data_IF_460915798359
#
_entry.id   IF_460915798359
#
_cell.length_a   1.000
_cell.length_b   1.000
_cell.length_c   1.000
_cell.angle_alpha   90.00
_cell.angle_beta   90.00
_cell.angle_gamma   90.00
#
_symmetry.space_group_name_H-M   'P 1'
#
loop_
_entity.id
_entity.type
_entity.pdbx_description
1 polymer ?
#
# COMPACT_ATOMS: atom_id res chain seq x y z
N UNK A 1 4.08 -8.21 -21.56
CA UNK A 1 3.28 -7.16 -21.59
C UNK A 1 4.00 -5.77 -21.02
N UNK A 2 3.57 -5.89 -19.48
CA UNK A 2 4.96 -4.90 -18.35
C UNK A 2 6.30 -4.45 -18.84
N UNK A 3 7.32 -5.21 -19.17
CA UNK A 3 8.60 -4.97 -19.56
C UNK A 3 8.34 -3.74 -20.93
N UNK A 4 7.76 -4.59 -21.73
CA UNK A 4 7.68 -3.89 -23.55
C UNK A 4 7.09 -2.42 -22.97
N UNK A 5 6.03 -2.21 -22.23
CA UNK A 5 5.39 -1.01 -21.75
C UNK A 5 6.79 -0.07 -21.47
N UNK A 6 7.14 -0.17 -20.23
CA UNK A 6 8.26 0.29 -19.33
C UNK A 6 9.85 0.25 -20.23
N UNK A 7 10.12 -0.41 -21.59
CA UNK A 7 11.03 0.29 -22.38
C UNK A 7 10.46 0.94 -23.40
N UNK A 8 9.25 0.59 -23.84
CA UNK A 8 8.54 2.10 -25.00
C UNK A 8 8.97 3.19 -24.49
N UNK A 9 8.06 3.51 -22.84
CA UNK A 9 7.91 4.56 -22.03
C UNK A 9 9.70 5.52 -22.32
N UNK A 10 10.57 4.21 -21.56
CA UNK A 10 12.32 4.69 -21.55
C UNK A 10 12.70 4.84 -22.91
N UNK A 11 12.66 4.47 -23.89
CA UNK A 11 13.12 4.87 -25.44
C UNK A 11 12.12 6.16 -25.48
N UNK A 12 11.27 5.98 -25.42
CA UNK A 12 10.53 7.58 -25.75
C UNK A 12 11.38 8.40 -24.97
N UNK A 13 11.79 8.42 -23.63
CA UNK A 13 12.24 9.53 -23.26
C UNK A 13 13.58 9.88 -23.38
N UNK A 14 14.13 8.67 -23.93
CA UNK A 14 15.68 8.55 -24.28
C UNK A 14 15.42 9.55 -25.64
N UNK A 15 14.58 9.25 -26.55
CA UNK A 15 14.81 9.96 -27.88
C UNK A 15 14.46 11.31 -27.57
N UNK A 16 13.51 11.92 -26.60
CA UNK A 16 13.34 13.30 -26.50
C UNK A 16 14.24 13.87 -25.66
N UNK A 17 15.51 13.45 -24.86
CA UNK A 17 16.21 13.97 -23.82
C UNK A 17 17.44 13.81 -24.17
N UNK A 18 18.27 12.34 -25.35
CA UNK A 18 19.20 12.63 -25.27
C UNK A 18 19.77 12.73 -26.65
N UNK A 19 18.84 12.47 -28.02
CA UNK A 19 19.05 12.41 -29.26
C UNK A 19 19.20 13.87 -29.69
N UNK A 20 18.37 14.90 -28.92
CA UNK A 20 18.72 16.32 -29.29
C UNK A 20 20.00 17.11 -28.44
N UNK A 21 21.07 16.17 -27.84
CA UNK A 21 22.16 16.94 -27.55
C UNK A 21 23.19 16.35 -28.34
N UNK A 22 22.90 15.46 -30.00
CA UNK A 22 23.38 16.03 -30.82
C UNK A 22 23.38 17.24 -31.81
N UNK A 23 24.24 18.20 -31.25
CA UNK A 23 24.68 19.08 -32.21
C UNK A 23 24.27 20.20 -31.53
N UNK A 24 23.96 20.25 -30.21
CA UNK A 24 23.86 20.84 -28.96
C UNK A 24 25.24 21.54 -27.88
N UNK A 25 25.09 20.32 -27.31
CA UNK A 25 26.46 20.29 -26.64
C UNK A 25 27.77 19.01 -27.06
N UNK A 26 29.13 19.40 -27.01
CA UNK A 26 29.87 18.26 -27.33
C UNK A 26 29.98 16.98 -26.27
N UNK A 27 28.51 16.71 -26.18
CA UNK A 27 28.65 15.31 -25.64
C UNK A 27 29.12 13.95 -26.59
N UNK A 28 30.06 13.64 -26.33
CA UNK A 28 30.65 12.64 -27.27
C UNK A 28 29.78 11.40 -27.16
N UNK A 29 29.92 10.36 -28.58
CA UNK A 29 28.81 9.36 -28.84
C UNK A 29 28.61 8.51 -28.02
N UNK A 30 29.82 8.01 -27.48
CA UNK A 30 29.86 6.89 -25.94
C UNK A 30 28.75 7.98 -24.96
N UNK A 31 28.90 8.95 -24.55
CA UNK A 31 28.15 9.09 -23.54
C UNK A 31 26.88 9.53 -24.06
N UNK A 32 26.68 9.63 -24.93
CA UNK A 32 25.01 9.50 -25.43
C UNK A 32 24.73 8.26 -25.09
N UNK A 33 25.33 7.26 -25.74
CA UNK A 33 24.87 5.98 -25.66
C UNK A 33 24.88 5.73 -24.01
N UNK A 34 25.56 6.15 -23.41
CA UNK A 34 25.74 5.70 -21.57
C UNK A 34 24.24 5.42 -21.50
N UNK A 35 24.12 7.61 -21.74
CA UNK A 35 22.69 8.11 -20.92
C UNK A 35 21.24 7.08 -21.48
N UNK A 36 21.27 7.13 -23.00
CA UNK A 36 20.43 5.86 -23.15
C UNK A 36 20.02 4.61 -22.38
N UNK A 37 21.17 4.11 -22.48
CA UNK A 37 21.13 2.52 -22.06
C UNK A 37 20.77 2.98 -20.10
N UNK A 38 21.39 3.71 -19.44
CA UNK A 38 21.06 4.51 -18.17
C UNK A 38 19.45 4.31 -17.98
N UNK A 39 18.93 4.75 -19.16
CA UNK A 39 17.29 5.53 -18.90
C UNK A 39 16.67 4.31 -18.96
N UNK A 40 16.77 3.18 -20.13
CA UNK A 40 16.72 2.18 -20.40
C UNK A 40 16.85 0.92 -19.26
N UNK A 41 17.64 0.52 -18.31
CA UNK A 41 18.14 0.27 -17.24
C UNK A 41 17.06 0.33 -16.63
N UNK A 42 16.72 1.33 -16.02
CA UNK A 42 15.89 2.09 -15.21
C UNK A 42 14.53 2.23 -14.99
N UNK A 43 14.31 1.70 -16.76
CA UNK A 43 12.98 1.35 -16.80
C UNK A 43 12.76 -0.45 -17.28
N UNK A 44 12.99 -0.92 -17.46
CA UNK A 44 13.27 -2.49 -17.21
C UNK A 44 13.75 -2.63 -15.82
N UNK A 45 14.16 -1.76 -14.78
CA UNK A 45 14.05 -2.39 -13.48
C UNK A 45 13.52 -3.36 -13.08
N UNK A 46 12.26 -4.12 -13.60
CA UNK A 46 11.61 -4.99 -12.16
C UNK A 46 11.94 -6.18 -13.61
N UNK A 47 12.48 -6.09 -14.62
CA UNK A 47 12.99 -7.19 -15.91
C UNK A 47 14.44 -7.88 -15.25
N UNK A 48 14.87 -6.66 -14.95
CA UNK A 48 16.47 -6.95 -14.23
C UNK A 48 16.51 -7.41 -13.02
N UNK A 49 15.27 -7.18 -11.98
CA UNK A 49 15.15 -7.65 -10.62
C UNK A 49 14.72 -9.28 -11.09
N UNK A 50 13.83 -9.66 -12.27
CA UNK A 50 13.32 -11.20 -12.33
C UNK A 50 14.64 -11.57 -13.12
N UNK A 51 15.69 -11.00 -13.82
CA UNK A 51 16.42 -12.00 -14.37
C UNK A 51 17.82 -12.19 -13.13
N UNK A 52 17.85 -11.08 -12.14
CA UNK A 52 18.89 -11.04 -11.58
C UNK A 52 18.42 -12.31 -10.21
N UNK A 53 17.36 -12.03 -9.52
CA UNK A 53 16.86 -12.56 -8.27
C UNK A 53 15.76 -13.28 -8.38
N UNK A 54 15.21 -13.75 -9.79
CA UNK A 54 13.87 -14.81 -9.77
C UNK A 54 12.97 -14.51 -9.39
N UNK A 55 12.90 -13.25 -9.35
CA UNK A 55 11.65 -12.46 -9.00
C UNK A 55 11.27 -10.94 -9.08
N UNK A 56 10.26 -10.48 -9.42
CA UNK A 56 10.34 -8.85 -9.75
C UNK A 56 10.02 -7.76 -8.72
N UNK A 57 9.68 -8.38 -7.33
CA UNK A 57 8.92 -7.77 -5.84
C UNK A 57 9.80 -7.01 -5.30
N UNK A 58 11.36 -7.59 -5.03
CA UNK A 58 12.60 -7.69 -3.89
C UNK A 58 13.52 -7.36 -4.91
N UNK A 59 14.12 -5.77 -4.94
CA UNK A 59 15.13 -5.86 -5.39
C UNK A 59 16.07 -5.68 -4.30
N UNK A 60 17.16 -7.09 -4.29
CA UNK A 60 18.31 -7.44 -3.29
C UNK A 60 19.56 -6.35 -3.46
N UNK A 61 19.12 -5.12 -3.95
CA UNK A 61 20.34 -4.28 -4.20
C UNK A 61 20.67 -3.67 -2.35
N UNK A 62 22.17 -3.36 -2.25
CA UNK A 62 22.10 -1.86 -1.13
C UNK A 62 21.08 -0.97 -1.06
N UNK A 63 20.63 -0.19 -0.30
CA UNK A 63 19.56 0.47 0.28
C UNK A 63 19.48 1.51 -0.63
N UNK A 64 20.93 2.14 -0.72
CA UNK A 64 21.29 3.35 -0.95
C UNK A 64 20.89 3.26 -3.14
N UNK A 65 20.85 1.89 -3.19
CA UNK A 65 21.23 2.03 -5.05
C UNK A 65 19.49 1.48 -5.16
N UNK A 66 19.09 1.21 -3.77
CA UNK A 66 17.31 0.73 -3.98
C UNK A 66 16.57 2.19 -4.66
N UNK A 67 17.08 2.81 -3.33
CA UNK A 67 16.74 4.43 -3.62
C UNK A 67 16.86 5.13 -5.04
N UNK A 68 17.96 4.97 -5.50
CA UNK A 68 18.56 5.29 -6.82
C UNK A 68 17.90 5.00 -7.72
N UNK A 69 17.54 3.75 -8.09
CA UNK A 69 16.87 2.64 -8.69
C UNK A 69 15.42 3.54 -9.10
N UNK A 70 14.64 3.43 -7.51
CA UNK A 70 13.13 3.81 -7.58
C UNK A 70 13.16 5.63 -7.88
N UNK A 71 14.33 6.06 -7.45
CA UNK A 71 14.19 7.96 -7.83
C UNK A 71 14.37 7.90 -9.78
N UNK A 72 15.25 6.97 -10.14
CA UNK A 72 15.74 6.88 -11.69
C UNK A 72 14.31 6.60 -12.22
N UNK A 73 13.74 5.30 -11.92
CA UNK A 73 12.43 4.66 -12.14
C UNK A 73 11.37 5.73 -12.50
N UNK A 74 11.11 6.39 -11.41
CA UNK A 74 9.95 6.87 -11.12
C UNK A 74 10.46 8.41 -12.10
N UNK A 75 11.63 8.94 -12.26
CA UNK A 75 12.24 10.28 -13.24
C UNK A 75 11.66 9.50 -14.58
N UNK A 76 11.80 8.76 -14.92
CA UNK A 76 11.48 7.49 -16.10
C UNK A 76 9.93 7.87 -16.30
N UNK A 77 8.99 7.68 -15.86
CA UNK A 77 7.88 7.70 -15.66
C UNK A 77 7.20 9.00 -15.78
N UNK A 78 7.49 9.40 -14.63
CA UNK A 78 7.23 11.08 -15.06
C UNK A 78 8.06 12.08 -16.30
N UNK A 79 8.86 11.95 -16.72
CA UNK A 79 9.19 12.24 -17.56
C UNK A 79 8.93 12.25 -18.50
N UNK A 80 8.31 10.80 -19.26
CA UNK A 80 7.67 10.39 -19.94
C UNK A 80 5.90 11.11 -20.22
N UNK A 81 5.27 10.84 -18.88
CA UNK A 81 4.20 11.71 -18.43
C UNK A 81 4.10 13.34 -19.07
N UNK A 82 5.55 14.46 -18.60
CA UNK A 82 5.61 15.45 -18.61
C UNK A 82 5.68 15.54 -20.57
N UNK A 83 6.62 14.59 -20.81
CA UNK A 83 6.68 15.11 -21.98
C UNK A 83 5.33 14.91 -22.96
N UNK A 84 4.58 14.18 -23.17
CA UNK A 84 3.62 13.41 -23.45
C UNK A 84 2.42 14.66 -23.03
N UNK A 85 2.40 15.05 -22.23
CA UNK A 85 1.16 15.98 -22.13
C UNK A 85 1.90 17.52 -22.95
N UNK A 86 3.11 17.47 -22.77
CA UNK A 86 3.89 18.91 -23.65
C UNK A 86 3.76 18.71 -24.95
N UNK A 87 3.67 17.40 -25.43
CA UNK A 87 3.62 16.86 -27.25
C UNK A 87 2.14 17.13 -27.32
N UNK A 88 1.38 16.77 -26.65
CA UNK A 88 -0.08 16.80 -26.48
C UNK A 88 -0.70 18.46 -26.96
N UNK A 89 -0.15 19.51 -25.70
CA UNK A 89 -0.19 20.69 -26.10
C UNK A 89 -0.24 21.33 -27.35
N UNK A 90 1.12 21.25 -27.98
CA UNK A 90 1.74 21.20 -28.85
C UNK A 90 0.92 20.63 -29.83
N UNK A 91 0.91 19.32 -30.07
CA UNK A 91 -0.23 19.06 -31.21
C UNK A 91 -1.31 19.90 -31.38
N UNK A 92 -1.91 19.91 -30.18
CA UNK A 92 -3.33 20.91 -30.28
C UNK A 92 -3.20 22.50 -30.73
N UNK A 93 -2.19 23.23 -30.28
CA UNK A 93 -1.38 24.15 -30.46
C UNK A 93 -1.46 24.52 -32.40
N UNK A 94 -1.22 23.29 -32.52
CA UNK A 94 -0.69 23.28 -34.22
C UNK A 94 -1.63 22.84 -34.95
N UNK A 95 -2.57 22.58 -34.28
CA UNK A 95 -3.86 22.39 -35.26
C UNK A 95 -4.94 23.12 -35.09
N UNK A 96 -4.61 24.41 -34.13
CA UNK A 96 -5.38 25.29 -33.56
C UNK A 96 -4.97 26.32 -34.80
N UNK A 97 -3.33 26.69 -34.43
CA UNK A 97 -2.93 27.71 -35.35
C UNK A 97 -2.75 27.74 -36.79
N UNK A 98 -2.37 26.17 -37.21
CA UNK A 98 -2.27 25.88 -38.57
C UNK A 98 -0.78 25.96 -38.61
N UNK A 99 -0.01 26.58 -38.02
CA UNK A 99 2.00 26.56 -37.62
C UNK A 99 1.95 24.92 -36.98
N UNK A 100 2.66 24.44 -37.94
CA UNK A 100 2.76 23.06 -37.66
C UNK A 100 4.30 22.79 -37.04
N UNK A 101 4.02 22.90 -35.58
CA UNK A 101 5.22 22.79 -34.76
C UNK A 101 4.78 21.79 -33.64
N UNK A 102 4.55 20.57 -33.29
CA UNK A 102 3.93 19.42 -32.82
C UNK A 102 5.05 18.82 -31.44
N UNK A 103 6.11 19.06 -31.76
CA UNK A 103 6.70 18.79 -30.53
C UNK A 103 7.85 19.80 -30.00
N UNK A 104 7.96 20.35 -28.68
CA UNK A 104 8.37 21.23 -27.88
C UNK A 104 9.75 20.82 -27.34
N UNK A 105 10.68 20.59 -28.16
CA UNK A 105 12.22 19.51 -28.26
C UNK A 105 12.66 20.39 -26.87
N UNK A 106 12.96 21.93 -27.36
CA UNK A 106 14.05 22.65 -26.35
C UNK A 106 13.28 22.58 -24.71
N UNK A 107 11.77 21.86 -24.82
CA UNK A 107 11.72 21.55 -23.35
C UNK A 107 12.07 20.38 -22.73
N UNK A 108 12.53 19.94 -23.24
CA UNK A 108 12.99 18.04 -23.39
C UNK A 108 13.89 18.11 -21.77
N UNK A 109 14.63 18.95 -21.83
CA UNK A 109 15.67 18.91 -20.48
C UNK A 109 14.95 19.21 -19.31
N UNK A 110 14.12 20.14 -19.36
CA UNK A 110 13.06 20.68 -18.53
C UNK A 110 12.42 20.08 -17.46
N UNK A 111 11.56 18.84 -18.53
CA UNK A 111 10.51 17.92 -18.31
C UNK A 111 11.22 16.92 -17.76
N UNK A 112 12.97 16.61 -18.15
CA UNK A 112 13.61 14.84 -17.40
C UNK A 112 14.02 15.96 -16.15
N UNK A 113 14.68 17.41 -15.79
CA UNK A 113 14.68 17.45 -14.84
C UNK A 113 13.30 17.92 -13.36
N UNK A 114 12.25 18.37 -14.08
CA UNK A 114 11.42 18.37 -13.55
C UNK A 114 10.58 17.17 -13.00
N UNK A 115 10.94 16.04 -14.30
CA UNK A 115 10.93 14.35 -13.84
C UNK A 115 11.43 14.12 -12.84
N UNK A 116 12.82 13.76 -12.70
CA UNK A 116 13.43 13.90 -11.47
C UNK A 116 13.48 14.43 -10.37
N UNK A 117 12.61 15.70 -10.10
CA UNK A 117 12.53 16.60 -9.17
C UNK A 117 11.53 15.91 -8.39
N UNK A 118 10.82 15.81 -9.02
CA UNK A 118 9.36 15.18 -8.50
C UNK A 118 9.28 13.79 -8.29
N UNK A 119 10.32 12.88 -8.93
CA UNK A 119 10.59 11.64 -8.55
C UNK A 119 11.18 11.63 -7.21
N UNK A 120 12.23 12.20 -6.97
CA UNK A 120 13.11 12.15 -5.97
C UNK A 120 12.26 12.86 -4.44
N UNK A 121 11.08 13.86 -4.49
CA UNK A 121 10.55 14.07 -3.55
C UNK A 121 9.42 12.93 -3.34
N UNK A 122 8.80 12.29 -4.57
CA UNK A 122 8.15 11.36 -4.25
C UNK A 122 8.07 10.06 -3.37
N UNK A 123 9.72 9.51 -3.26
CA UNK A 123 10.42 8.22 -2.48
C UNK A 123 11.03 8.98 -1.92
N UNK A 124 11.28 10.49 -1.34
CA UNK A 124 11.49 11.30 -0.20
C UNK A 124 10.40 10.86 0.61
N UNK A 125 9.09 11.15 0.31
CA UNK A 125 7.71 10.89 0.86
C UNK A 125 7.53 9.72 1.43
N UNK A 126 7.75 8.57 0.44
CA UNK A 126 7.27 7.30 0.71
C UNK A 126 8.52 6.58 1.79
N UNK A 127 9.53 7.20 1.76
CA UNK A 127 10.40 7.05 2.74
C UNK A 127 10.27 7.02 4.24
N UNK A 128 9.64 8.15 4.70
CA UNK A 128 9.11 8.57 5.55
C UNK A 128 8.01 7.33 6.57
N UNK A 129 8.20 7.29 7.45
CA UNK A 129 7.58 6.94 8.85
C UNK A 129 6.25 7.14 8.15
N UNK A 130 4.96 6.55 8.50
CA UNK A 130 3.69 7.07 8.39
C UNK A 130 2.98 7.94 9.47
N UNK A 131 2.28 8.27 9.19
CA UNK A 131 1.31 9.63 9.47
C UNK A 131 0.43 8.84 10.54
N UNK A 132 -0.10 9.10 11.43
CA UNK A 132 -0.66 8.82 12.81
C UNK A 132 -2.23 9.32 11.88
N UNK A 133 -3.11 8.19 11.89
CA UNK A 133 -4.12 8.87 11.50
C UNK A 133 -5.32 8.22 12.64
N UNK A 134 -6.25 8.83 13.10
CA UNK A 134 -7.25 8.40 13.86
C UNK A 134 -9.15 8.07 13.35
N UNK A 135 -9.64 7.12 13.35
CA UNK A 135 -10.97 6.94 13.18
C UNK A 135 -11.72 6.86 14.22
N UNK A 136 -12.81 7.18 14.68
CA UNK A 136 -14.03 6.61 15.00
C UNK A 136 -15.55 6.01 14.22
N UNK A 137 -15.54 4.75 14.59
CA UNK A 137 -16.44 4.02 14.00
C UNK A 137 -17.52 3.42 14.38
N UNK A 138 -18.80 3.98 14.27
CA UNK A 138 -20.11 3.48 14.61
C UNK A 138 -20.44 1.75 14.05
N UNK A 139 -20.09 1.12 14.76
CA UNK A 139 -20.34 -0.65 14.78
C UNK A 139 -21.97 -0.76 15.25
N UNK A 140 -22.79 -1.35 13.93
CA UNK A 140 -24.25 -1.74 14.51
C UNK A 140 -24.03 -3.02 15.08
N UNK A 141 -25.05 -3.43 16.13
CA UNK A 141 -24.80 -4.17 17.16
C UNK A 141 -23.57 -4.27 18.53
N UNK A 142 -22.74 -3.37 18.30
CA UNK A 142 -21.32 -3.62 19.06
C UNK A 142 -21.95 -3.47 20.44
N UNK A 143 -21.44 -4.49 21.32
CA UNK A 143 -21.65 -4.57 22.70
C UNK A 143 -21.01 -3.25 23.43
N UNK A 144 -21.37 -2.87 24.71
CA UNK A 144 -21.40 -1.84 24.98
C UNK A 144 -20.12 -1.69 25.63
N UNK A 145 -19.54 -3.23 26.36
CA UNK A 145 -18.33 -3.35 26.76
C UNK A 145 -16.72 -3.29 25.68
N UNK A 146 -17.68 -3.17 24.57
CA UNK A 146 -16.06 -2.66 23.18
C UNK A 146 -16.75 -1.22 22.91
N UNK A 147 -17.28 -0.16 23.64
CA UNK A 147 -17.64 1.23 23.38
C UNK A 147 -16.44 1.49 23.83
N UNK A 148 -15.57 2.07 22.84
CA UNK A 148 -14.48 2.92 23.17
C UNK A 148 -12.97 2.02 23.05
N UNK A 149 -13.72 0.68 22.26
CA UNK A 149 -12.29 -0.30 22.26
C UNK A 149 -11.35 0.31 20.63
N UNK A 150 -10.24 0.22 20.99
CA UNK A 150 -9.06 1.12 20.24
C UNK A 150 -8.21 -0.20 19.48
N UNK A 151 -8.22 -0.08 18.25
CA UNK A 151 -7.93 -0.83 17.40
C UNK A 151 -6.19 -0.17 16.49
N UNK A 152 -5.37 -0.93 16.57
CA UNK A 152 -4.10 -0.65 15.63
C UNK A 152 -4.02 -1.02 14.52
N UNK A 153 -4.61 -0.38 13.24
CA UNK A 153 -4.19 -1.28 11.87
C UNK A 153 -3.56 -0.72 11.32
N UNK A 154 -2.73 -2.35 11.05
CA UNK A 154 -0.99 -2.16 10.12
C UNK A 154 -1.23 -2.67 9.08
N UNK A 155 -0.67 -2.64 7.87
CA UNK A 155 -0.74 -3.35 6.27
C UNK A 155 0.30 -2.84 5.96
N UNK A 156 0.97 -3.71 4.43
CA UNK A 156 1.99 -3.22 3.59
C UNK A 156 2.89 -2.39 4.01
N UNK A 157 3.77 -3.18 4.94
CA UNK A 157 4.71 -2.67 5.67
C UNK A 157 6.11 -2.97 4.95
N UNK A 158 5.96 -4.12 4.18
CA UNK A 158 7.01 -4.44 2.99
C UNK A 158 8.46 -4.18 3.14
N UNK A 159 8.67 -4.69 4.97
CA UNK A 159 10.02 -4.98 5.15
C UNK A 159 11.34 -5.48 4.05
N UNK A 160 12.19 -4.62 3.92
CA UNK A 160 13.11 -4.86 2.77
C UNK A 160 14.54 -4.07 2.75
N UNK A 161 15.17 -3.96 1.46
CA UNK A 161 16.34 -3.44 1.68
C UNK A 161 15.70 -1.81 1.43
N UNK A 162 14.40 -1.18 1.23
CA UNK A 162 13.74 0.07 1.33
C UNK A 162 14.01 0.20 3.31
N UNK A 163 12.94 -0.70 3.68
CA UNK A 163 13.01 -0.77 5.30
C UNK A 163 13.05 -1.26 5.96
N UNK A 164 13.89 -1.40 6.44
CA UNK A 164 15.01 -2.05 7.60
C UNK A 164 14.59 -2.08 8.73
N UNK A 165 15.21 -3.05 9.66
CA UNK A 165 15.20 -3.09 11.11
C UNK A 165 14.98 -1.62 11.30
N UNK A 166 15.47 -0.77 11.40
CA UNK A 166 15.55 0.68 12.08
C UNK A 166 14.26 1.45 11.85
N UNK A 167 13.65 1.16 10.66
CA UNK A 167 12.61 1.50 10.53
C UNK A 167 11.23 0.64 11.17
N UNK A 168 11.62 -0.95 11.08
CA UNK A 168 10.35 -1.32 11.95
C UNK A 168 10.18 -1.47 13.82
N UNK A 169 11.80 -0.95 14.28
CA UNK A 169 12.08 -0.79 15.59
C UNK A 169 11.18 0.48 15.66
N UNK A 170 10.96 1.82 14.85
CA UNK A 170 10.41 2.85 15.12
C UNK A 170 9.35 2.95 15.11
N UNK A 171 8.68 1.99 14.25
CA UNK A 171 6.72 1.91 14.01
C UNK A 171 6.52 0.94 15.07
N UNK A 172 7.39 -0.05 15.77
CA UNK A 172 7.11 -1.19 17.00
C UNK A 172 7.26 0.07 17.97
N UNK A 173 7.76 1.03 18.32
CA UNK A 173 7.92 2.01 19.72
C UNK A 173 6.76 2.74 19.17
N UNK A 174 6.54 3.19 18.23
CA UNK A 174 5.08 4.07 17.81
C UNK A 174 3.69 3.71 18.00
N UNK A 175 3.46 2.08 17.73
CA UNK A 175 2.55 1.80 17.81
C UNK A 175 1.96 1.29 19.17
N UNK A 176 2.83 0.77 20.34
CA UNK A 176 3.09 0.52 21.36
C UNK A 176 2.70 2.04 22.50
N UNK A 177 2.69 3.18 21.85
CA UNK A 177 2.60 4.38 22.29
C UNK A 177 1.04 4.61 22.16
N UNK A 178 0.35 4.46 20.98
CA UNK A 178 -0.79 4.58 21.31
C UNK A 178 -1.80 3.84 22.19
N UNK A 179 -1.25 3.05 22.60
CA UNK A 179 -1.60 1.98 23.73
C UNK A 179 -3.07 1.23 23.32
N UNK A 180 -3.00 0.78 22.42
CA UNK A 180 -4.03 0.27 21.90
C UNK A 180 -4.66 -1.42 22.35
N UNK A 181 -5.71 -1.55 22.40
CA UNK A 181 -6.36 -2.74 23.18
C UNK A 181 -5.95 -3.81 21.85
N UNK A 182 -5.96 -3.92 20.61
CA UNK A 182 -5.57 -4.43 19.73
C UNK A 182 -5.15 -3.88 18.63
N UNK A 183 -3.63 -5.11 18.23
CA UNK A 183 -2.93 -4.59 16.77
C UNK A 183 -3.69 -5.59 15.68
N UNK A 184 -4.00 -4.93 14.67
CA UNK A 184 -4.46 -6.01 13.64
C UNK A 184 -3.37 -6.03 12.40
N UNK A 185 -2.69 -6.18 11.55
CA UNK A 185 -2.17 -6.47 10.57
C UNK A 185 -2.94 -7.38 9.43
N UNK A 186 -2.98 -6.41 8.08
CA UNK A 186 -3.81 -7.05 7.08
C UNK A 186 -2.95 -7.29 5.58
N UNK A 187 -1.81 -8.24 6.37
CA UNK A 187 -0.69 -8.68 5.16
C UNK A 187 0.32 -7.12 4.51
N UNK A 188 0.97 -8.22 3.26
CA UNK A 188 2.39 -7.56 3.01
C UNK A 188 3.11 -7.23 4.22
N UNK A 189 3.31 -7.41 4.82
CA UNK A 189 4.48 -7.71 6.26
C UNK A 189 6.20 -7.39 5.03
N UNK A 190 6.35 -8.39 4.13
CA UNK A 190 7.89 -8.28 3.89
C UNK A 190 7.97 -8.43 1.73
N UNK A 191 9.17 -8.29 1.85
CA UNK A 191 9.40 -8.47 0.56
C UNK A 191 10.95 -9.22 0.20
N UNK A 192 10.84 -10.16 -0.03
CA UNK A 192 12.54 -11.06 -0.19
C UNK A 192 12.43 -12.24 0.49
N UNK A 193 13.08 -13.25 0.49
CA UNK A 193 12.88 -14.64 0.86
C UNK A 193 13.55 -14.10 2.77
N UNK A 194 13.08 -15.32 3.46
CA UNK A 194 13.05 -15.07 5.04
C UNK A 194 14.65 -14.75 5.12
N UNK A 195 15.18 -15.58 4.89
CA UNK A 195 17.46 -16.15 5.48
C UNK A 195 17.81 -14.08 5.60
N UNK A 196 17.14 -13.51 4.13
CA UNK A 196 17.71 -12.54 4.03
C UNK A 196 17.47 -11.42 5.26
N UNK A 197 16.04 -11.39 5.75
CA UNK A 197 15.19 -10.48 5.93
C UNK A 197 14.85 -10.40 7.63
N UNK A 198 15.28 -11.87 8.37
CA UNK A 198 15.26 -12.30 10.14
C UNK A 198 15.16 -11.33 10.84
N UNK A 199 16.27 -10.80 10.89
CA UNK A 199 16.59 -9.63 11.45
C UNK A 199 15.97 -8.60 11.19
N UNK A 200 15.94 -7.95 10.13
CA UNK A 200 14.81 -6.66 9.43
C UNK A 200 13.52 -6.77 10.35
N UNK A 201 13.21 -8.37 10.83
CA UNK A 201 11.49 -8.82 10.75
C UNK A 201 11.44 -8.79 12.35
N UNK A 202 12.44 -8.82 12.97
CA UNK A 202 12.46 -9.28 14.63
C UNK A 202 12.08 -8.40 15.37
N UNK A 203 12.11 -7.21 15.10
CA UNK A 203 12.10 -5.91 16.11
C UNK A 203 10.11 -6.20 16.11
N UNK A 204 9.43 -6.66 14.91
CA UNK A 204 7.94 -6.99 14.90
C UNK A 204 7.18 -7.59 16.34
N UNK A 205 8.54 -8.74 16.93
CA UNK A 205 8.09 -9.36 18.62
C UNK A 205 7.83 -8.82 19.24
N UNK A 206 8.25 -6.93 19.21
CA UNK A 206 7.75 -6.84 20.38
C UNK A 206 6.45 -5.39 20.18
N UNK A 207 5.81 -6.05 19.62
CA UNK A 207 4.39 -5.26 19.41
C UNK A 207 3.26 -5.67 20.75
N UNK A 208 2.94 -4.57 21.06
CA UNK A 208 2.34 -5.04 22.07
C UNK A 208 0.81 -4.40 22.29
N UNK A 209 -0.18 -5.06 22.10
CA UNK A 209 -1.81 -4.80 22.67
C UNK A 209 -2.41 -5.77 23.82
N UNK A 210 -3.07 -5.64 24.36
CA UNK A 210 -4.18 -6.10 25.56
C UNK A 210 -4.32 -7.25 25.18
N UNK A 211 -5.14 -7.15 24.08
CA UNK A 211 -5.73 -8.70 23.25
C UNK A 211 -5.40 -9.27 22.42
N UNK A 212 -3.81 -8.99 22.04
CA UNK A 212 -3.01 -9.25 21.18
C UNK A 212 -3.18 -8.49 19.98
N UNK A 213 -1.80 -9.25 18.76
CA UNK A 213 -1.92 -9.01 17.54
C UNK A 213 -1.72 -9.91 16.53
N UNK A 214 -2.51 -9.84 15.98
CA UNK A 214 -3.12 -10.33 15.17
C UNK A 214 -3.14 -10.12 13.07
N UNK A 215 -2.28 -11.05 12.78
CA UNK A 215 -1.96 -10.83 10.80
C UNK A 215 -2.50 -11.96 10.19
N UNK A 216 -3.12 -11.30 9.12
CA UNK A 216 -3.59 -12.24 7.70
C UNK A 216 -2.21 -12.04 6.90
N UNK A 217 -2.50 -12.98 6.09
CA UNK A 217 -1.31 -13.03 4.56
C UNK A 217 -2.11 -12.20 3.62
N UNK A 218 -1.23 -11.34 3.18
CA UNK A 218 -0.89 -10.93 2.21
C UNK A 218 -0.44 -11.58 0.32
N UNK A 219 -0.42 -10.50 -0.56
CA UNK A 219 -0.39 -11.58 -1.47
C UNK A 219 1.59 -11.95 -1.73
N UNK A 220 2.18 -10.38 -0.86
CA UNK A 220 3.64 -10.78 -0.79
C UNK A 220 4.13 -12.22 0.47
N UNK A 221 3.55 -12.57 0.88
CA UNK A 221 3.65 -13.25 1.74
C UNK A 221 3.50 -14.79 0.52
N UNK A 222 2.84 -14.51 -0.39
CA UNK A 222 2.83 -15.92 -1.26
C UNK A 222 4.02 -16.02 -1.98
N UNK A 223 4.28 -14.65 -2.34
CA UNK A 223 5.68 -14.95 -3.31
C UNK A 223 6.87 -14.58 -3.31
N UNK A 224 7.19 -15.19 -1.66
CA UNK A 224 8.39 -15.16 -0.76
C UNK A 224 8.22 -16.60 0.26
N UNK A 225 7.81 -17.51 -0.13
CA UNK A 225 7.20 -18.64 0.57
C UNK A 225 6.50 -19.04 1.55
N UNK A 226 5.35 -18.73 1.47
CA UNK A 226 4.14 -18.57 2.58
C UNK A 226 4.92 -19.33 4.08
N UNK A 227 4.95 -20.71 3.50
CA UNK A 227 4.82 -21.33 4.90
C UNK A 227 6.40 -20.96 5.60
N UNK A 228 7.38 -20.53 4.77
CA UNK A 228 8.20 -20.27 5.81
C UNK A 228 8.50 -19.14 6.89
N UNK A 229 7.43 -17.63 6.06
CA UNK A 229 7.16 -16.56 6.68
C UNK A 229 6.41 -16.49 7.65
N UNK A 230 5.25 -17.63 7.25
CA UNK A 230 3.99 -18.11 8.39
C UNK A 230 4.58 -18.54 9.52
N UNK A 231 5.43 -19.71 9.86
CA UNK A 231 5.98 -20.17 10.45
C UNK A 231 6.50 -18.69 11.48
N UNK A 232 7.89 -17.94 10.75
CA UNK A 232 8.91 -16.98 11.33
C UNK A 232 7.40 -15.96 11.98
N UNK A 233 6.19 -15.93 11.46
CA UNK A 233 5.45 -14.57 12.20
C UNK A 233 5.02 -15.31 13.37
N UNK A 234 4.45 -16.44 13.67
CA UNK A 234 4.69 -17.44 15.19
C UNK A 234 5.65 -17.17 16.24
N UNK A 235 6.71 -17.51 15.39
CA UNK A 235 7.96 -17.58 16.10
C UNK A 235 8.33 -16.37 16.91
N UNK A 236 7.80 -15.10 16.02
CA UNK A 236 7.62 -14.02 16.84
C UNK A 236 6.45 -13.41 17.71
N UNK A 237 5.73 -14.65 17.73
CA UNK A 237 4.36 -14.39 18.56
C UNK A 237 3.13 -13.31 17.87
N UNK A 238 3.47 -13.50 16.72
CA UNK A 238 2.08 -13.09 16.33
C UNK A 238 1.40 -14.08 15.86
N UNK A 239 -0.34 -13.41 16.33
CA UNK A 239 -1.34 -14.50 16.13
C UNK A 239 -1.85 -14.84 14.51
N UNK A 240 -1.69 -15.92 14.03
CA UNK A 240 -1.72 -16.40 12.64
C UNK A 240 -3.69 -16.39 12.15
N UNK A 241 -3.91 -15.81 11.14
CA UNK A 241 -5.38 -15.72 10.84
C UNK A 241 -5.32 -15.81 9.29
N UNK A 242 -5.57 -17.34 8.67
CA UNK A 242 -5.39 -17.39 7.51
C UNK A 242 -6.63 -18.55 6.99
N UNK A 243 -7.51 -17.94 6.60
CA UNK A 243 -9.01 -18.61 6.74
C UNK A 243 -9.77 -18.84 8.41
N UNK A 244 -9.67 -18.10 9.16
CA UNK A 244 -9.63 -18.64 10.56
C UNK A 244 -10.01 -17.16 10.91
N UNK A 245 -10.91 -17.35 12.37
CA UNK A 245 -10.78 -16.72 13.16
C UNK A 245 -10.69 -16.74 14.82
N UNK A 246 -10.45 -15.86 15.47
CA UNK A 246 -10.45 -16.04 16.86
C UNK A 246 -11.49 -14.82 17.53
N UNK A 247 -12.17 -14.76 18.89
CA UNK A 247 -13.03 -14.74 19.53
C UNK A 247 -11.84 -13.57 20.54
N UNK A 248 -12.33 -12.27 20.63
CA UNK A 248 -11.73 -11.39 21.61
C UNK A 248 -13.12 -11.11 22.86
N UNK A 249 -12.86 -11.39 24.13
CA UNK A 249 -14.05 -11.17 24.84
C UNK A 249 -13.84 -9.80 25.75
N UNK A 250 -14.66 -8.99 26.05
CA UNK A 250 -15.04 -8.06 26.95
C UNK A 250 -16.35 -8.19 27.67
N UNK A 251 -15.85 -7.66 28.82
CA UNK A 251 -17.22 -7.82 29.86
C UNK A 251 -18.37 -8.84 29.18
N UNK A 252 -17.65 -9.78 29.19
CA UNK A 252 -18.99 -11.27 28.78
C UNK A 252 -19.26 -11.11 27.57
N UNK A 253 -18.86 -10.23 26.87
CA UNK A 253 -19.39 -9.86 24.95
C UNK A 253 -18.21 -10.71 24.56
N UNK A 254 -18.30 -11.16 23.10
CA UNK A 254 -17.58 -11.66 22.38
C UNK A 254 -17.57 -10.27 20.94
N UNK A 255 -16.61 -10.26 20.18
CA UNK A 255 -15.75 -9.36 19.53
C UNK A 255 -14.96 -10.87 18.25
N UNK A 256 -15.37 -10.70 17.01
CA UNK A 256 -15.11 -11.67 16.36
C UNK A 256 -13.75 -11.12 15.48
N UNK A 257 -13.03 -11.48 15.35
CA UNK A 257 -11.71 -11.36 14.44
C UNK A 257 -11.36 -11.94 13.73
N UNK A 258 -11.47 -11.90 12.20
CA UNK A 258 -11.44 -13.17 11.23
C UNK A 258 -10.29 -12.59 10.43
N UNK A 259 -9.57 -13.35 9.80
CA UNK A 259 -8.14 -12.95 8.30
C UNK A 259 -8.58 -13.56 7.21
N UNK A 260 -8.50 -13.69 5.98
CA UNK A 260 -8.29 -14.33 5.01
C UNK A 260 -7.44 -14.84 4.30
N UNK A 261 -6.92 -15.99 3.87
CA UNK A 261 -5.88 -15.83 3.10
C UNK A 261 -6.28 -14.54 1.36
N UNK A 262 -4.98 -14.67 0.91
CA UNK A 262 -4.89 -13.27 -0.39
C UNK A 262 -5.77 -14.28 -1.76
N UNK A 263 -6.21 -13.59 -2.58
CA UNK A 263 -6.58 -13.96 -3.95
C UNK A 263 -5.13 -14.56 -4.99
N UNK A 264 -3.81 -13.94 -4.01
CA UNK A 264 -2.70 -15.11 -4.90
C UNK A 264 -2.75 -16.08 -4.73
N UNK A 265 -3.19 -16.94 -3.15
CA UNK A 265 -3.02 -18.03 -2.81
C UNK A 265 -3.36 -18.91 -3.42
N UNK A 266 -4.36 -19.30 -4.84
CA UNK A 266 -4.30 -20.68 -5.59
C UNK A 266 -3.15 -20.36 -6.58
N UNK A 267 -2.60 -19.58 -6.70
CA UNK A 267 -1.69 -19.29 -7.66
C UNK A 267 -0.24 -20.45 -7.29
N UNK A 268 -0.23 -20.42 -6.09
CA UNK A 268 0.55 -21.45 -5.50
C UNK A 268 0.01 -22.34 -4.59
N UNK A 269 -0.57 -22.88 -5.02
CA UNK A 269 -1.21 -24.19 -5.05
C UNK A 269 -2.09 -24.32 -3.22
N UNK A 270 -2.59 -23.14 -2.75
CA UNK A 270 -2.75 -23.37 -1.27
C UNK A 270 -4.20 -22.38 -1.76
N UNK A 271 -4.76 -22.50 -0.67
CA UNK A 271 -6.60 -22.20 -0.45
C UNK A 271 -6.63 -20.58 -0.52
N UNK A 272 -7.79 -20.40 -1.41
CA UNK A 272 -7.83 -18.67 -1.51
C UNK A 272 -9.00 -18.80 -0.48
N UNK A 273 -9.18 -17.42 -0.47
CA UNK A 273 -10.04 -16.42 0.39
C UNK A 273 -11.22 -17.55 0.83
N UNK A 274 -11.39 -17.66 2.06
CA UNK A 274 -12.88 -18.57 2.17
C UNK A 274 -13.40 -17.95 3.90
N UNK A 275 -14.44 -16.85 3.44
CA UNK A 275 -15.15 -16.99 5.13
C UNK A 275 -15.95 -17.48 5.34
N UNK A 276 -16.15 -18.67 4.76
CA UNK A 276 -17.02 -19.67 5.78
C UNK A 276 -16.62 -20.42 6.33
N UNK A 277 -15.24 -20.69 6.06
CA UNK A 277 -13.85 -21.79 6.98
C UNK A 277 -13.40 -20.94 7.93
N UNK A 278 -13.04 -19.35 7.13
CA UNK A 278 -12.68 -18.26 8.78
C UNK A 278 -13.77 -18.03 9.83
N UNK A 279 -15.34 -18.36 9.87
CA UNK A 279 -16.43 -17.89 10.77
C UNK A 279 -17.02 -19.33 11.07
N UNK A 280 -16.44 -20.25 10.67
CA UNK A 280 -17.01 -21.89 11.00
C UNK A 280 -17.09 -21.75 12.73
N UNK A 281 -18.04 -22.43 13.40
CA UNK A 281 -18.11 -22.01 14.88
C UNK A 281 -18.29 -20.51 15.39
N UNK A 282 -17.99 -19.46 14.45
CA UNK A 282 -17.87 -18.01 15.31
C UNK A 282 -19.47 -17.91 16.19
N UNK A 283 -19.23 -17.25 17.63
CA UNK A 283 -20.48 -16.86 17.53
C UNK A 283 -21.82 -16.10 17.27
N UNK A 284 -22.81 -16.70 17.05
CA UNK A 284 -23.52 -16.13 16.13
C UNK A 284 -24.29 -14.99 16.78
N UNK A 285 -24.29 -13.80 16.21
CA UNK A 285 -24.73 -12.12 16.08
C UNK A 285 -23.80 -11.37 16.90
N UNK A 286 -22.79 -11.59 17.13
CA UNK A 286 -21.36 -11.49 17.49
C UNK A 286 -20.82 -10.69 16.52
N UNK A 287 -20.16 -9.09 16.32
CA UNK A 287 -19.75 -8.34 15.52
C UNK A 287 -18.38 -8.86 14.86
N UNK A 288 -18.38 -8.75 13.72
CA UNK A 288 -17.09 -9.24 13.24
C UNK A 288 -16.29 -8.25 12.30
N UNK A 289 -14.66 -8.17 12.99
CA UNK A 289 -13.90 -7.17 12.05
C UNK A 289 -12.53 -8.27 11.37
N UNK A 290 -12.94 -8.19 10.22
CA UNK A 290 -12.22 -8.85 9.10
C UNK A 290 -10.90 -8.35 8.32
N UNK A 291 -9.86 -8.99 8.55
CA UNK A 291 -8.78 -8.95 8.10
C UNK A 291 -9.04 -9.39 6.55
N UNK A 292 -8.90 -8.36 5.48
CA UNK A 292 -8.88 -9.24 4.14
C UNK A 292 -7.79 -8.59 3.18
N UNK A 293 -6.82 -8.26 3.35
CA UNK A 293 -5.86 -7.59 2.44
C UNK A 293 -6.11 -6.99 1.16
N UNK A 294 -6.75 -7.74 0.18
CA UNK A 294 -7.46 -7.03 -1.05
C UNK A 294 -8.29 -6.60 -1.03
N UNK A 295 -9.12 -5.00 -0.91
CA UNK A 295 -10.27 -5.00 -1.01
C UNK A 295 -11.15 -5.39 -1.85
N UNK A 296 -10.94 -6.22 -2.98
CA UNK A 296 -11.56 -6.85 -3.48
C UNK A 296 -12.62 -7.67 -2.84
N UNK A 297 -14.02 -8.09 -3.33
CA UNK A 297 -14.92 -8.71 -2.94
C UNK A 297 -15.74 -8.22 -1.71
N UNK A 298 -14.99 -6.64 -0.88
CA UNK A 298 -15.71 -6.12 -0.03
C UNK A 298 -17.23 -6.60 0.06
N UNK A 299 -17.55 -6.25 -1.24
CA UNK A 299 -19.06 -6.32 -1.48
C UNK A 299 -19.93 -7.45 -1.12
N UNK A 300 -19.53 -9.14 -0.96
CA UNK A 300 -19.49 -9.86 -0.48
C UNK A 300 -18.95 -10.06 0.70
N UNK A 301 -18.07 -9.55 1.04
CA UNK A 301 -18.08 -9.72 2.88
C UNK A 301 -19.24 -8.92 3.36
N UNK A 302 -19.89 -7.88 3.11
CA UNK A 302 -20.63 -7.49 3.56
C UNK A 302 -21.66 -8.23 3.39
N UNK A 303 -22.33 -8.50 2.51
CA UNK A 303 -23.39 -9.40 2.13
C UNK A 303 -23.37 -10.65 3.24
N UNK A 304 -22.41 -11.26 3.62
CA UNK A 304 -21.97 -12.27 4.39
C UNK A 304 -22.10 -11.72 6.12
N UNK A 305 -22.38 -10.38 6.34
CA UNK A 305 -22.29 -10.18 7.69
C UNK A 305 -21.26 -9.98 8.61
N UNK A 306 -20.52 -9.50 7.72
CA UNK A 306 -19.35 -8.69 7.96
C UNK A 306 -19.23 -7.33 8.64
N UNK A 307 -19.07 -6.53 9.69
CA UNK A 307 -19.19 -4.95 10.05
C UNK A 307 -18.16 -4.27 9.90
N UNK A 308 -16.73 -4.58 9.88
CA UNK A 308 -16.09 -3.98 9.76
C UNK A 308 -14.54 -4.90 8.93
N UNK A 309 -14.63 -4.11 7.69
CA UNK A 309 -13.24 -4.91 6.84
C UNK A 309 -11.77 -4.24 6.60
N UNK A 310 -11.01 -4.39 7.19
CA UNK A 310 -9.56 -3.65 7.10
C UNK A 310 -8.54 -4.49 5.75
N UNK A 311 -8.03 -3.40 4.85
CA UNK A 311 -8.05 -3.69 3.49
C UNK A 311 -6.60 -2.95 3.57
N UNK A 312 -5.42 -3.23 2.48
CA UNK A 312 -3.98 -2.56 1.94
C UNK A 312 -4.44 -2.67 0.84
N UNK A 313 -3.02 -3.30 0.23
CA UNK A 313 -3.23 -3.68 -0.93
C UNK A 313 -2.98 -2.67 -2.27
N UNK A 314 -3.52 -1.22 -2.03
CA UNK A 314 -3.86 -0.82 -2.91
C UNK A 314 -2.97 0.98 -2.89
N UNK A 315 -1.94 1.05 -1.65
CA UNK A 315 -1.32 2.04 -1.66
C UNK A 315 -1.95 3.55 -1.17
N UNK A 316 -3.51 3.71 -1.41
CA UNK A 316 -4.16 4.46 -1.88
C UNK A 316 -3.63 5.21 -3.19
N UNK A 317 -3.10 4.58 -4.32
CA UNK A 317 -2.78 4.43 -5.54
C UNK A 317 -1.42 5.01 -5.77
N UNK A 318 -0.52 5.37 -4.68
CA UNK A 318 0.72 5.96 -4.81
C UNK A 318 0.88 7.62 -5.17
N UNK A 319 -0.02 8.09 -6.48
CA UNK A 319 0.45 9.17 -6.76
C UNK A 319 -1.07 9.14 -6.79
N UNK A 320 -1.46 10.60 -6.40
CA UNK A 320 -3.07 11.62 -6.30
C UNK A 320 -3.44 11.77 -7.97
N UNK A 321 -4.10 10.99 -8.11
CA UNK A 321 -5.34 11.00 -9.43
C UNK A 321 -5.00 9.61 -10.30
N UNK A 322 -3.78 8.54 -9.67
CA UNK A 322 -3.27 7.30 -10.37
C UNK A 322 -5.00 6.33 -9.87
N UNK A 323 -5.51 6.69 -8.55
CA UNK A 323 -6.43 6.17 -7.66
C UNK A 323 -7.68 5.93 -8.45
N UNK A 324 -7.93 6.98 -9.46
CA UNK A 324 -8.76 6.15 -10.83
C UNK A 324 -8.80 5.10 -11.61
N UNK A 325 -7.71 5.11 -11.75
CA UNK A 325 -6.60 4.02 -12.63
C UNK A 325 -7.35 2.57 -11.59
N UNK A 326 -6.36 2.80 -10.31
CA UNK A 326 -6.17 1.67 -9.34
C UNK A 326 -7.43 1.29 -9.08
N UNK A 327 -8.50 2.52 -8.90
CA UNK A 327 -10.30 1.75 -8.31
C UNK A 327 -10.50 0.52 -9.86
N UNK A 328 -10.49 0.82 -10.79
CA UNK A 328 -10.69 -0.05 -12.03
C UNK A 328 -10.52 -1.48 -11.85
N UNK A 329 -9.23 -1.84 -10.91
CA UNK A 329 -9.03 -3.25 -11.00
C UNK A 329 -9.18 -4.00 -9.54
N UNK A 330 -9.64 -2.89 -8.61
CA UNK A 330 -10.24 -2.81 -7.16
C UNK A 330 -11.83 -2.59 -6.78
N UNK A 331 -12.88 -2.70 -8.11
CA UNK A 331 -13.81 -2.32 -7.65
C UNK A 331 -14.41 -1.29 -7.22
N UNK A 332 -13.74 -0.35 -7.72
CA UNK A 332 -13.92 1.07 -6.89
C UNK A 332 -13.17 1.82 -5.46
N UNK A 333 -12.67 0.70 -4.84
CA UNK A 333 -11.84 0.82 -3.49
C UNK A 333 -10.51 0.76 -3.50
N UNK A 334 -9.94 2.02 -3.25
CA UNK A 334 -8.36 2.36 -3.41
C UNK A 334 -8.07 3.33 -2.14
N UNK A 335 -9.04 4.06 -1.43
CA UNK A 335 -8.15 4.92 -0.39
C UNK A 335 -9.20 5.43 0.96
N UNK A 336 -9.07 4.80 1.99
CA UNK A 336 -9.99 5.53 3.24
C UNK A 336 -11.31 4.72 3.62
N UNK A 337 -12.11 5.64 4.04
CA UNK A 337 -13.14 4.82 4.56
C UNK A 337 -14.18 4.62 3.58
N UNK A 338 -14.95 3.67 3.51
CA UNK A 338 -16.32 3.74 2.50
C UNK A 338 -17.39 2.75 3.35
N UNK A 339 -18.81 2.81 3.01
CA UNK A 339 -20.38 2.14 3.57
C UNK A 339 -20.14 1.04 2.64
N UNK A 340 -20.24 -0.14 2.72
CA UNK A 340 -20.19 -1.28 1.67
C UNK A 340 -21.74 -1.86 2.19
N UNK A 341 -23.02 -1.61 2.09
CA UNK A 341 -24.29 -2.52 2.60
C UNK A 341 -24.28 -2.36 4.13
N UNK A 342 -23.94 -1.13 4.82
CA UNK A 342 -23.58 -1.31 6.44
C UNK A 342 -22.35 -1.82 7.23
N UNK A 343 -21.67 -2.48 6.15
CA UNK A 343 -20.09 -2.80 6.63
C UNK A 343 -19.45 -1.60 6.39
N UNK A 344 -18.53 -0.93 7.44
CA UNK A 344 -17.01 -0.48 7.16
C UNK A 344 -16.29 -0.77 6.49
N UNK A 345 -15.68 -0.39 5.45
CA UNK A 345 -14.17 -0.98 4.38
C UNK A 345 -13.69 0.01 4.80
N UNK A 346 -12.64 -0.40 5.73
CA UNK A 346 -11.21 0.58 5.72
C UNK A 346 -10.12 0.43 4.39
N UNK A 347 -9.59 1.14 3.64
CA UNK A 347 -8.70 1.00 3.02
C UNK A 347 -7.62 1.34 3.41
N UNK A 348 -6.16 1.34 3.62
CA UNK A 348 -5.54 1.71 3.97
C UNK A 348 -4.71 2.12 3.09
N UNK A 349 -4.00 3.57 3.07
CA UNK A 349 -2.70 3.68 2.43
C UNK A 349 -1.22 3.01 2.33
N UNK A 350 -1.46 2.23 3.17
CA UNK A 350 -0.18 1.05 3.69
C UNK A 350 0.43 1.97 4.78
N UNK A 351 1.05 1.31 5.51
CA UNK A 351 2.14 1.76 6.85
C UNK A 351 3.48 1.66 6.13
N UNK A 352 4.08 1.17 5.17
CA UNK A 352 5.13 1.45 4.22
C UNK A 352 4.53 1.64 2.65
N UNK A 353 5.55 1.44 1.74
CA UNK A 353 5.29 0.84 0.70
C UNK A 353 6.12 -0.23 -0.19
N UNK A 354 5.60 -0.73 -1.40
CA UNK A 354 6.32 -2.00 -1.93
C UNK A 354 7.57 -1.43 -2.65
N UNK A 355 8.75 -1.59 -2.24
CA UNK A 355 10.11 -1.14 -2.93
C UNK A 355 10.04 -1.33 -4.76
N UNK A 356 9.34 -2.48 -5.41
CA UNK A 356 9.01 -2.15 -6.73
C UNK A 356 8.49 -0.70 -7.55
N UNK A 357 7.88 0.06 -6.56
CA UNK A 357 7.21 1.24 -6.94
C UNK A 357 7.31 2.21 -5.89
N UNK A 358 8.25 2.60 -5.14
CA UNK A 358 8.68 3.26 -4.05
C UNK A 358 8.17 5.33 -4.46
N UNK A 359 7.57 5.66 -5.34
CA UNK A 359 6.66 6.97 -5.28
C UNK A 359 5.86 7.12 -4.70
N UNK A 360 5.45 8.15 -3.87
CA UNK A 360 4.30 8.56 -2.85
C UNK A 360 4.26 9.96 -3.33
N UNK A 361 3.27 10.22 -3.68
CA UNK A 361 2.77 11.81 -4.08
C UNK A 361 1.13 12.27 -3.59
N UNK A 362 1.11 13.31 -2.61
CA UNK A 362 -0.35 13.78 -2.80
C UNK A 362 -1.20 12.22 -1.68
N UNK A 363 -0.89 10.93 -1.77
CA UNK A 363 -1.21 10.01 -0.61
C UNK A 363 0.01 9.62 0.69
N UNK A 364 -0.67 10.45 1.83
CA UNK A 364 0.54 9.70 2.63
C UNK A 364 0.41 8.56 3.53
N UNK A 365 1.44 7.89 3.61
CA UNK A 365 1.53 6.56 4.53
C UNK A 365 0.89 6.36 5.91
N UNK A 366 0.16 5.54 6.13
CA UNK A 366 -1.27 5.80 7.54
C UNK A 366 -0.58 4.41 9.02
N UNK A 367 -0.43 5.17 9.78
CA UNK A 367 -0.56 4.13 11.27
C UNK A 367 -2.06 4.25 11.65
N UNK A 368 -2.94 3.88 11.41
CA UNK A 368 -4.30 3.95 11.56
C UNK A 368 -5.07 3.35 13.18
N UNK A 369 -5.35 4.11 14.04
CA UNK A 369 -6.15 4.31 15.51
C UNK A 369 -7.03 3.99 14.78
N UNK A 370 -7.75 3.19 15.15
CA UNK A 370 -9.24 2.77 14.83
C UNK A 370 -10.16 2.92 16.16
N UNK A 371 -11.36 3.70 16.87
CA UNK A 371 -11.66 3.76 17.47
C UNK A 371 -13.12 2.80 17.49
N UNK A 372 -13.58 1.84 17.95
CA UNK A 372 -14.97 1.18 18.11
C UNK A 372 -16.14 1.93 19.18
N UNK A 373 -16.88 2.65 18.56
CA UNK A 373 -18.50 2.86 19.14
C UNK A 373 -20.05 2.52 18.80
N UNK A 374 -20.53 2.03 20.08
CA UNK A 374 -21.48 1.61 20.54
C UNK A 374 -22.84 2.57 19.95
N UNK A 375 -23.18 2.25 18.89
CA UNK A 375 -24.84 3.45 18.15
C UNK A 375 -25.41 3.59 19.25
N UNK A 376 -25.55 2.92 20.44
CA UNK A 376 -26.76 2.97 21.51
C UNK A 376 -25.82 3.67 22.08
N UNK A 377 -24.67 4.09 22.32
CA UNK A 377 -23.73 5.52 22.85
C UNK A 377 -24.26 6.98 22.82
N UNK A 378 -24.36 7.35 21.70
CA UNK A 378 -25.00 8.21 21.20
C UNK A 378 -26.01 8.95 21.33
N UNK A 379 -27.00 8.14 21.07
CA UNK A 379 -28.37 8.62 21.81
C UNK A 379 -28.78 8.86 23.48
N UNK A 380 -27.26 9.11 24.29
CA UNK A 380 -27.39 9.37 25.14
C UNK A 380 -27.55 10.47 25.87
N UNK A 381 -26.67 11.29 24.76
CA UNK A 381 -25.85 12.41 25.14
C UNK A 381 -26.41 13.76 24.41
N UNK A 382 -27.95 13.72 24.47
CA UNK A 382 -28.79 14.75 23.32
C UNK A 382 -29.98 15.03 24.01
N UNK A 383 -30.58 15.30 25.00
CA UNK A 383 -31.55 15.87 25.46
C UNK A 383 -31.34 16.53 27.00
N UNK A 384 -30.49 17.84 26.79
CA UNK A 384 -30.46 18.39 27.83
C UNK A 384 -31.20 20.08 27.83
N UNK A 385 -32.61 19.57 28.20
CA UNK A 385 -33.32 20.98 28.35
C UNK A 385 -33.10 22.20 28.00
N UNK A 386 -33.65 22.95 27.36
CA UNK A 386 -33.41 23.92 27.03
C UNK A 386 -35.25 24.54 26.76
N UNK A 387 -36.30 24.87 27.70
CA UNK A 387 -37.00 25.71 28.27
C UNK A 387 -36.86 26.98 27.32
N UNK A 388 -37.91 27.41 26.56
CA UNK A 388 -37.84 28.72 26.04
C UNK A 388 -38.81 29.72 27.11
N UNK A 389 -37.58 30.59 28.31
CA UNK A 389 -38.53 31.73 28.93
C UNK A 389 -38.47 32.81 28.17
N UNK A 390 -39.34 33.36 27.70
CA UNK A 390 -39.86 35.14 27.69
C UNK A 390 -38.82 35.97 27.16
#
# INVERSE_FOLDING_TARGET
>A
MFATVMGILGAYVALRTVWPLAGVVDVPVWGRALAVLVILLLAENHLLTRLAYGNMFSLELPRAMVIAVNVGFGAVILSAALLLLLDTVMLLRSLVTWQWRPLAQEWSGAALALGLVIAAVGVSNALRQPAQKDLSLEIGGLPDAFDGYQLVHLTDIHLSRLYQRDFAETLVRRVNDLGADLVLISGDLIDGYLPAWERDVAPLAGLKARDGVFVSPGNHEYYFEFGAWWGAYADLGLSLLANEHTVVERGGAPLVVAGLTDLAAPRFGLPGPDLDAALAGAPEGAPVVLLNHQPRQARRMAARGVDLQLSGHTHGGMVRGLDALIARFNEGFVSGLYNVDGMHLYVSNGTAQWPGFALRLGVPSELTRITLRSANASAGRGTGDLRPGT
#
